data_IF_249053756360
#
_entry.id   IF_249053756360
#
_cell.length_a   1.000
_cell.length_b   1.000
_cell.length_c   1.000
_cell.angle_alpha   90.00
_cell.angle_beta   90.00
_cell.angle_gamma   90.00
#
_symmetry.space_group_name_H-M   'P 1'
#
loop_
_entity.id
_entity.type
_entity.pdbx_description
1 polymer ?
#
# COMPACT_ATOMS: atom_id res chain seq x y z
N UNK A 1 2.03 -12.34 -8.29
CA UNK A 1 1.65 -11.12 -8.71
C UNK A 1 3.09 -10.80 -9.06
N UNK A 2 3.46 -10.76 -10.23
CA UNK A 2 4.87 -10.01 -10.77
C UNK A 2 4.72 -8.73 -10.91
N UNK A 3 5.84 -7.98 -10.19
CA UNK A 3 5.72 -6.68 -10.30
C UNK A 3 7.35 -6.08 -10.05
N UNK A 4 7.97 -5.50 -11.03
CA UNK A 4 9.39 -5.18 -11.09
C UNK A 4 9.88 -4.36 -9.73
N UNK A 5 9.06 -3.39 -8.88
CA UNK A 5 9.26 -2.51 -8.18
C UNK A 5 8.28 -2.67 -6.79
N UNK A 6 7.94 -3.58 -6.37
CA UNK A 6 6.99 -3.80 -4.90
C UNK A 6 6.72 -2.72 -4.08
N UNK A 7 7.57 -1.79 -4.17
CA UNK A 7 7.69 -0.62 -3.54
C UNK A 7 6.72 0.28 -3.67
N UNK A 8 6.29 -0.05 -5.58
CA UNK A 8 5.27 1.36 -5.63
C UNK A 8 3.80 0.83 -5.72
N UNK A 9 3.71 -1.14 -5.33
CA UNK A 9 2.17 -1.23 -4.50
C UNK A 9 2.02 -0.77 -3.18
N UNK A 10 0.26 -0.27 -3.22
CA UNK A 10 -0.02 -0.50 -2.28
C UNK A 10 -1.24 -1.65 -1.81
N UNK A 11 -1.66 -2.12 -1.06
CA UNK A 11 -2.67 -3.12 -0.86
C UNK A 11 -3.22 -3.10 0.11
N UNK A 12 -4.52 -2.64 0.29
CA UNK A 12 -5.59 -2.36 1.25
C UNK A 12 -6.74 -3.57 0.86
N UNK A 13 -7.43 -3.26 2.74
CA UNK A 13 -8.21 -4.18 2.88
C UNK A 13 -9.59 -3.00 3.28
N UNK A 14 -10.07 -2.75 2.01
CA UNK A 14 -11.59 -2.37 2.34
C UNK A 14 -13.03 -2.94 2.92
N UNK A 15 -13.70 -2.66 3.93
CA UNK A 15 -14.60 -3.59 4.78
C UNK A 15 -15.77 -3.18 4.30
N UNK A 16 -16.93 -3.35 4.42
CA UNK A 16 -18.47 -3.36 3.87
C UNK A 16 -19.10 -1.53 4.18
N UNK A 17 -18.59 -1.88 5.45
CA UNK A 17 -18.35 0.06 6.63
C UNK A 17 -18.11 0.89 5.39
N UNK A 18 -17.39 0.82 4.67
CA UNK A 18 -16.43 2.44 4.10
C UNK A 18 -14.94 1.91 4.69
N UNK A 19 -14.37 1.99 5.98
CA UNK A 19 -13.32 1.52 6.54
C UNK A 19 -12.18 0.85 5.79
N UNK A 20 -10.65 1.25 5.49
CA UNK A 20 -9.72 0.99 4.51
C UNK A 20 -8.35 0.56 5.46
N UNK A 21 -8.25 -0.59 5.38
CA UNK A 21 -6.94 -1.16 6.44
C UNK A 21 -5.76 -0.78 5.28
N UNK A 22 -4.24 -0.69 5.56
CA UNK A 22 -3.54 -0.66 4.32
C UNK A 22 -2.63 -2.08 4.98
N UNK A 23 -2.75 -3.05 4.22
CA UNK A 23 -1.90 -4.41 4.28
C UNK A 23 -0.71 -4.04 4.03
N UNK A 24 -0.45 -3.39 2.63
CA UNK A 24 1.24 -2.78 2.26
C UNK A 24 0.73 -1.38 1.99
N UNK A 25 1.76 -0.55 2.48
CA UNK A 25 2.00 1.01 2.16
C UNK A 25 3.03 1.29 1.42
N UNK A 26 3.26 1.16 0.36
CA UNK A 26 4.38 1.44 -0.43
C UNK A 26 6.07 0.98 0.18
N UNK A 27 5.62 -0.11 0.53
CA UNK A 27 6.77 -0.82 1.74
C UNK A 27 6.91 -0.36 2.81
N UNK A 28 6.06 0.30 3.37
CA UNK A 28 6.11 1.11 4.70
C UNK A 28 7.37 1.99 4.65
N UNK A 29 7.66 2.66 3.98
CA UNK A 29 8.39 3.50 4.23
C UNK A 29 9.71 3.46 3.87
N UNK A 30 10.29 2.37 3.83
CA UNK A 30 12.33 2.04 3.07
C UNK A 30 12.13 2.14 2.10
N UNK A 31 11.25 1.62 1.35
CA UNK A 31 10.77 1.26 -0.29
C UNK A 31 12.16 2.29 -0.69
N UNK A 32 13.09 2.48 -1.01
CA UNK A 32 14.16 2.97 -1.56
C UNK A 32 14.86 1.74 -2.60
N UNK A 33 14.79 2.03 -3.81
CA UNK A 33 15.33 1.24 -4.65
C UNK A 33 15.71 -0.07 -5.24
N UNK A 34 15.86 -0.76 -4.80
CA UNK A 34 16.40 -1.92 -4.56
C UNK A 34 14.93 -2.86 -5.37
N UNK A 35 15.68 -3.48 -6.54
CA UNK A 35 14.75 -4.74 -7.48
C UNK A 35 14.25 -5.39 -6.38
N UNK A 36 13.09 -5.63 -6.66
CA UNK A 36 11.54 -6.32 -5.82
C UNK A 36 10.72 -7.19 -6.62
N UNK A 37 10.94 -8.79 -6.72
CA UNK A 37 9.95 -9.24 -7.62
C UNK A 37 8.81 -9.88 -7.27
N UNK A 38 7.99 -9.36 -7.04
CA UNK A 38 7.04 -9.52 -6.77
C UNK A 38 6.45 -10.17 -5.53
N UNK A 39 4.94 -11.18 -5.23
CA UNK A 39 4.41 -11.86 -4.29
C UNK A 39 4.54 -13.44 -5.19
N UNK A 40 4.87 -14.19 -4.37
CA UNK A 40 4.64 -15.41 -4.56
C UNK A 40 4.04 -15.98 -3.18
N UNK A 41 2.99 -16.72 -3.42
CA UNK A 41 2.12 -17.84 -2.18
C UNK A 41 2.60 -16.75 -0.97
N UNK A 42 2.40 -14.86 -0.80
CA UNK A 42 2.49 -14.30 -0.38
C UNK A 42 0.88 -14.10 0.85
N UNK A 43 0.89 -14.27 2.23
CA UNK A 43 -0.07 -13.96 2.78
C UNK A 43 0.40 -12.31 3.73
N UNK A 44 -0.76 -11.53 3.82
CA UNK A 44 -0.37 -10.44 4.63
C UNK A 44 -1.49 -11.34 6.08
N UNK A 45 -1.08 -11.93 7.44
CA UNK A 45 -1.64 -12.27 8.51
C UNK A 45 -1.91 -10.88 9.86
N UNK A 46 -2.93 -11.03 10.40
CA UNK A 46 -2.42 -10.53 11.55
C UNK A 46 -1.72 -11.26 12.93
N UNK A 47 -1.51 -12.82 12.52
CA UNK A 47 -0.11 -13.66 12.62
C UNK A 47 0.78 -13.35 12.55
N UNK A 48 0.84 -12.45 11.69
CA UNK A 48 2.27 -12.43 10.83
C UNK A 48 3.47 -11.49 12.27
N UNK A 49 4.64 -11.56 11.48
CA UNK A 49 5.36 -10.93 12.96
C UNK A 49 6.18 -9.87 11.76
N UNK A 50 6.91 -10.66 11.05
CA UNK A 50 7.63 -9.91 9.85
C UNK A 50 7.44 -8.73 9.28
N UNK A 51 7.83 -7.67 9.30
CA UNK A 51 7.35 -6.37 8.39
C UNK A 51 7.81 -6.82 6.77
N UNK A 52 6.88 -6.23 5.59
CA UNK A 52 6.83 -6.40 4.62
C UNK A 52 8.35 -5.97 4.28
N UNK A 53 8.56 -5.01 4.82
CA UNK A 53 10.06 -4.24 4.54
C UNK A 53 11.37 -4.95 4.71
N UNK A 54 11.16 -6.39 5.42
CA UNK A 54 12.44 -7.06 5.85
C UNK A 54 12.34 -8.42 4.58
N UNK A 55 11.63 -8.02 3.83
CA UNK A 55 11.98 -9.09 2.63
C UNK A 55 12.57 -8.06 1.67
N UNK A 56 13.36 -9.74 0.86
CA UNK A 56 14.32 -8.88 -0.65
C UNK A 56 13.89 -9.58 -1.35
N UNK A 57 14.01 -9.35 -3.21
CA UNK A 57 13.53 -10.19 -4.04
C UNK A 57 12.12 -10.62 -4.14
N UNK A 58 11.73 -11.74 -4.28
CA UNK A 58 10.66 -12.30 -4.11
C UNK A 58 10.09 -12.26 -3.11
N UNK A 59 8.88 -12.08 -2.65
CA UNK A 59 8.28 -12.26 -1.39
C UNK A 59 7.66 -13.81 -1.38
N UNK A 60 7.88 -14.39 -0.26
CA UNK A 60 7.70 -15.44 0.41
C UNK A 60 6.99 -15.75 1.57
N UNK A 61 6.12 -16.10 1.80
CA UNK A 61 5.97 -16.42 3.29
C UNK A 61 4.69 -15.34 3.94
N UNK A 62 4.53 -15.38 5.39
CA UNK A 62 3.61 -15.09 5.67
C UNK A 62 4.10 -13.62 6.93
N UNK A 63 3.82 -12.43 6.24
CA UNK A 63 4.42 -10.69 7.15
C UNK A 63 2.97 -10.25 7.38
N UNK A 64 3.03 -9.30 8.63
CA UNK A 64 2.49 -8.83 9.30
C UNK A 64 1.87 -7.77 8.67
N UNK A 65 0.70 -7.13 9.06
CA UNK A 65 -0.03 -6.16 8.10
C UNK A 65 0.70 -4.35 8.59
N UNK A 66 0.84 -3.61 7.76
CA UNK A 66 0.94 -2.38 8.21
C UNK A 66 0.17 -1.76 8.93
N UNK A 67 -1.44 -2.19 9.05
CA UNK A 67 -2.26 -1.34 9.80
C UNK A 67 -2.38 -0.11 10.04
N UNK A 68 -2.37 0.69 8.94
CA UNK A 68 -2.31 1.86 9.34
C UNK A 68 -3.99 2.24 8.63
N UNK A 69 -4.63 2.93 9.30
CA UNK A 69 -6.16 2.83 9.19
C UNK A 69 -6.19 4.33 8.48
N UNK A 70 -6.48 4.05 7.06
CA UNK A 70 -7.70 5.45 6.28
C UNK A 70 -9.01 5.28 5.95
N UNK A 71 -9.54 6.33 6.44
CA UNK A 71 -10.49 7.04 5.99
C UNK A 71 -11.14 7.25 4.68
N UNK A 72 -10.08 7.26 3.56
CA UNK A 72 -10.46 7.33 2.24
C UNK A 72 -8.80 6.29 1.59
N UNK A 73 -8.88 6.10 0.52
CA UNK A 73 -8.11 4.85 -0.25
C UNK A 73 -6.65 5.97 -0.62
N UNK A 74 -5.40 6.01 -0.62
CA UNK A 74 -4.42 6.86 -1.14
C UNK A 74 -4.68 7.32 -2.21
N UNK A 75 -5.25 6.57 -3.13
CA UNK A 75 -6.15 7.23 -4.82
C UNK A 75 -7.36 7.74 -4.71
N UNK A 76 -7.96 7.85 -3.36
CA UNK A 76 -9.55 8.39 -3.89
C UNK A 76 -9.50 9.40 -3.31
N UNK A 77 -8.81 10.34 -4.02
CA UNK A 77 -8.83 11.81 -3.58
C UNK A 77 -10.03 12.15 -4.39
N UNK A 78 -11.50 12.59 -3.60
CA UNK A 78 -12.05 13.50 -4.39
C UNK A 78 -11.47 14.78 -5.24
N UNK A 79 -11.72 13.87 -6.82
CA UNK A 79 -11.92 14.74 -7.70
C UNK A 79 -11.69 15.84 -7.46
N UNK A 80 -10.58 16.68 -7.34
CA UNK A 80 -10.21 18.06 -6.36
C UNK A 80 -10.73 18.48 -7.60
N UNK A 81 -12.42 19.22 -7.23
CA UNK A 81 -13.09 19.96 -8.11
C UNK A 81 -12.29 21.49 -7.82
N UNK A 82 -11.44 21.49 -8.72
CA UNK A 82 -10.59 22.59 -9.12
C UNK A 82 -11.89 23.94 -9.43
N UNK A 83 -12.26 24.37 -7.98
CA UNK A 83 -12.88 26.30 -8.25
C UNK A 83 -11.52 26.74 -8.83
N UNK A 84 -11.53 26.91 -9.94
CA UNK A 84 -11.13 28.18 -11.16
C UNK A 84 -12.09 29.54 -10.00
N UNK A 85 -11.40 29.95 -9.32
CA UNK A 85 -11.42 31.20 -8.61
C UNK A 85 -10.93 32.27 -9.85
N UNK A 86 -11.94 33.47 -10.57
CA UNK A 86 -11.66 33.81 -11.14
C UNK A 86 -10.63 35.18 -11.13
N UNK A 87 -9.52 34.78 -12.16
CA UNK A 87 -8.39 35.81 -11.63
C UNK A 87 -8.70 37.17 -11.63
N UNK A 88 -9.11 37.93 -11.05
CA UNK A 88 -9.13 39.05 -10.41
C UNK A 88 -7.75 40.22 -11.19
N UNK A 89 -8.18 41.15 -12.39
CA UNK A 89 -7.38 41.96 -12.76
C UNK A 89 -6.65 42.71 -11.93
#
# INVERSE_FOLDING_TARGET
>A
MPHTWNGDMVVVLKSPNGSILNLDYYLSATGGAGVTTGFVNTTVSSTGVNALSSGTGTYTGTFKADANIAVVAPFDLPVQRVLLQPYQL
#
